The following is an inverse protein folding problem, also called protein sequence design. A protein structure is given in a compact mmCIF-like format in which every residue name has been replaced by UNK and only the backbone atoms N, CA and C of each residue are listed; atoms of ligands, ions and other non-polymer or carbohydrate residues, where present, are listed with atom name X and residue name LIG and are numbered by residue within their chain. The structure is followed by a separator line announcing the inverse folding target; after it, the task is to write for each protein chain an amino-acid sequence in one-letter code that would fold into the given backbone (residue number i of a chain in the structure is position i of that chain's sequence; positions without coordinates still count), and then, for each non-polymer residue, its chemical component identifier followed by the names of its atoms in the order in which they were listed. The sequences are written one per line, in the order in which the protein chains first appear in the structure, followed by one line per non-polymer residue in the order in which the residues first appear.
data_IF_483906669371
#
_entry.id   IF_483906669371
#
_cell.length_a   1.000
_cell.length_b   1.000
_cell.length_c   1.000
_cell.angle_alpha   90.00
_cell.angle_beta   90.00
_cell.angle_gamma   90.00
#
_symmetry.space_group_name_H-M   'P 1'
#
loop_
_entity.id
_entity.type
_entity.pdbx_description
1 polymer ?
#
# COMPACT_ATOMS: atom_id res chain seq x y z
N UNK A 1 1.31 -14.79 1.87
CA UNK A 1 1.60 -13.32 2.42
C UNK A 1 3.15 -13.39 2.07
N UNK A 2 3.53 -13.51 3.85
CA UNK A 2 4.92 -13.39 3.96
C UNK A 2 6.00 -13.68 2.62
N UNK A 3 5.69 -15.01 2.65
CA UNK A 3 6.65 -15.51 1.32
C UNK A 3 6.45 -14.73 0.03
N UNK A 4 5.59 -14.62 -0.09
CA UNK A 4 5.29 -13.39 -1.56
C UNK A 4 6.09 -12.57 -1.88
N UNK A 5 5.66 -11.56 -0.39
CA UNK A 5 6.27 -9.83 0.38
C UNK A 5 8.13 -10.58 0.06
N UNK A 6 8.19 -11.30 0.27
CA UNK A 6 9.98 -11.84 0.92
C UNK A 6 10.64 -12.17 -0.96
N UNK A 7 9.64 -12.57 -1.59
CA UNK A 7 10.56 -13.13 -3.00
C UNK A 7 10.07 -12.07 -4.05
N UNK A 8 9.48 -11.11 -3.81
CA UNK A 8 9.32 -9.59 -4.67
C UNK A 8 10.28 -8.88 -4.63
N UNK A 9 10.82 -8.28 -6.18
CA UNK A 9 11.49 -7.35 -6.30
C UNK A 9 11.42 -6.34 -5.98
N UNK A 10 10.13 -5.42 -5.99
CA UNK A 10 9.77 -4.72 -5.44
C UNK A 10 7.95 -4.36 -4.81
N UNK A 11 8.33 -4.89 -3.86
CA UNK A 11 6.84 -5.21 -2.70
C UNK A 11 6.74 -3.68 -2.39
N UNK A 12 5.79 -3.30 -1.81
CA UNK A 12 5.17 -2.09 -1.68
C UNK A 12 3.93 -2.08 -0.40
N UNK A 13 4.25 -1.57 1.25
CA UNK A 13 2.63 -1.38 1.89
C UNK A 13 2.22 0.25 1.03
N UNK A 14 0.86 -0.17 1.24
CA UNK A 14 -0.34 1.14 1.00
C UNK A 14 -0.97 1.19 2.07
N UNK A 15 -0.83 1.76 3.19
CA UNK A 15 -1.34 2.33 4.11
C UNK A 15 -2.53 2.92 3.91
N UNK A 16 -4.28 2.26 3.77
CA UNK A 16 -4.92 2.84 4.09
C UNK A 16 -6.01 3.52 5.13
N UNK A 17 -7.32 3.90 4.91
CA UNK A 17 -7.92 4.74 6.24
C UNK A 17 -8.23 3.43 7.28
N UNK A 18 -8.45 2.41 7.26
CA UNK A 18 -8.51 1.23 8.24
C UNK A 18 -7.32 1.48 9.11
N UNK A 19 -5.84 1.56 9.31
CA UNK A 19 -5.41 1.94 10.07
C UNK A 19 -5.36 3.02 11.05
N UNK A 20 -5.80 4.00 10.94
CA UNK A 20 -6.74 5.01 11.27
C UNK A 20 -7.38 4.92 12.15
N UNK A 21 -8.34 4.19 11.57
CA UNK A 21 -9.78 3.77 12.39
C UNK A 21 -9.63 2.85 13.65
N UNK A 22 -8.77 1.69 12.96
CA UNK A 22 -8.29 1.16 14.23
C UNK A 22 -7.34 1.01 15.19
N UNK A 23 -6.62 2.37 15.26
CA UNK A 23 -5.30 2.92 15.98
C UNK A 23 -4.61 1.55 15.55
N UNK A 24 -3.96 1.50 14.39
CA UNK A 24 -2.96 0.32 14.39
C UNK A 24 -1.65 0.96 13.90
N UNK A 25 -1.26 2.57 13.56
CA UNK A 25 -0.01 3.03 13.24
C UNK A 25 0.67 2.41 13.64
N UNK A 26 0.97 2.07 15.08
CA UNK A 26 2.66 1.78 15.53
C UNK A 26 2.46 -0.01 15.24
N UNK A 27 1.88 -0.26 14.99
CA UNK A 27 1.90 -1.88 14.64
C UNK A 27 2.18 -1.97 12.92
N UNK A 28 1.63 -0.84 11.92
CA UNK A 28 2.31 -0.77 10.78
C UNK A 28 3.49 -0.42 10.37
N UNK A 29 3.86 0.36 11.21
CA UNK A 29 4.99 0.39 11.71
C UNK A 29 6.21 -0.36 11.93
N UNK A 30 5.79 -1.11 12.91
CA UNK A 30 6.56 -2.40 13.09
C UNK A 30 6.90 -3.39 12.19
N UNK A 31 5.46 -3.50 11.66
CA UNK A 31 5.45 -4.69 10.62
C UNK A 31 6.09 -3.93 9.20
N UNK A 32 6.67 -3.26 8.72
CA UNK A 32 6.83 -2.10 7.52
C UNK A 32 8.28 -2.45 7.68
N UNK A 33 8.99 -2.21 9.31
CA UNK A 33 10.27 -2.38 9.57
C UNK A 33 10.70 -3.83 9.64
N UNK A 34 9.92 -4.62 10.16
CA UNK A 34 10.45 -6.35 10.30
C UNK A 34 10.71 -6.81 8.46
N UNK A 35 9.78 -6.32 7.50
CA UNK A 35 9.20 -6.41 6.81
C UNK A 35 10.58 -5.87 5.37
N UNK A 36 10.96 -4.59 6.41
CA UNK A 36 11.70 -3.75 5.33
C UNK A 36 11.02 -3.15 3.71
N UNK A 37 9.99 -2.92 4.04
CA UNK A 37 9.16 -2.39 3.20
C UNK A 37 9.06 -0.97 2.78
N UNK A 38 9.04 -0.40 1.22
CA UNK A 38 8.98 0.74 1.32
C UNK A 38 7.45 1.07 1.46
N UNK A 39 6.64 2.45 2.22
CA UNK A 39 5.68 2.74 2.54
C UNK A 39 4.82 4.07 1.67
N UNK A 40 4.25 3.81 1.54
CA UNK A 40 3.12 4.66 0.65
C UNK A 40 1.79 5.01 1.52
N UNK A 41 1.05 6.12 1.67
CA UNK A 41 -0.55 6.33 1.80
C UNK A 41 -1.57 6.36 0.75
N UNK A 42 -2.49 5.62 0.96
CA UNK A 42 -3.46 6.40 0.03
C UNK A 42 -4.17 7.29 0.47
N UNK A 43 -4.61 8.11 -0.67
CA UNK A 43 -5.36 9.31 -0.39
C UNK A 43 -5.85 9.52 1.18
N UNK A 44 -7.12 8.73 1.53
CA UNK A 44 -7.83 8.67 2.96
C UNK A 44 -6.80 8.18 3.81
N UNK A 45 -5.95 7.39 3.64
CA UNK A 45 -4.84 7.35 4.46
C UNK A 45 -3.75 8.39 4.89
N UNK A 46 -3.78 9.44 4.44
CA UNK A 46 -2.80 11.02 3.93
C UNK A 46 -2.70 11.00 5.56
N UNK A 47 -0.94 11.15 5.73
CA UNK A 47 -0.73 11.53 7.07
C UNK A 47 -0.28 10.76 8.41
N UNK A 48 -0.80 9.42 7.97
CA UNK A 48 -0.26 8.02 8.34
C UNK A 48 1.30 7.61 8.01
N UNK A 49 1.62 7.34 9.63
CA UNK A 49 3.39 7.53 9.99
C UNK A 49 3.91 8.17 9.69
N UNK A 50 3.44 9.42 9.61
CA UNK A 50 4.47 10.79 9.16
C UNK A 50 5.22 10.75 10.47
N UNK A 51 5.09 10.63 11.87
CA UNK A 51 5.74 10.55 12.75
C UNK A 51 6.55 9.01 13.35
N UNK A 52 6.71 8.42 11.89
CA UNK A 52 7.74 6.78 12.24
C UNK A 52 8.57 6.64 11.50
N UNK A 53 9.65 5.85 12.09
CA UNK A 53 10.86 5.59 11.67
C UNK A 53 10.35 4.80 10.36
N UNK A 54 9.51 4.62 9.54
CA UNK A 54 9.67 3.98 8.54
C UNK A 54 10.19 4.76 7.10
N UNK A 55 10.32 3.67 6.22
CA UNK A 55 10.49 4.50 4.60
C UNK A 55 9.35 4.80 4.04
N UNK A 56 8.57 5.76 4.91
CA UNK A 56 7.53 6.41 4.04
C UNK A 56 7.95 7.61 2.69
N UNK A 57 7.66 6.88 1.63
CA UNK A 57 7.29 7.87 0.45
C UNK A 57 6.87 9.08 -0.05
N UNK A 58 5.51 9.08 0.73
CA UNK A 58 4.57 9.65 0.41
C UNK A 58 3.31 9.42 0.66
N UNK A 59 2.21 10.11 0.04
CA UNK A 59 0.93 10.27 -0.34
C UNK A 59 0.79 9.65 -2.27
N UNK A 60 0.27 8.25 -2.18
CA UNK A 60 -0.05 8.12 -3.96
C UNK A 60 -1.35 8.85 -4.12
N UNK A 61 -1.30 9.42 -5.25
CA UNK A 61 -2.46 10.23 -6.17
C UNK A 61 -2.53 9.96 -7.31
N UNK A 62 -2.33 9.09 -7.75
CA UNK A 62 -2.02 8.42 -9.19
C UNK A 62 -0.83 9.49 -10.21
N UNK A 63 -1.22 9.83 -11.34
CA UNK A 63 -0.59 10.96 -12.26
C UNK A 63 -0.77 11.92 -11.72
N UNK A 64 -1.67 12.53 -10.52
CA UNK A 64 -1.97 14.21 -9.94
C UNK A 64 -0.76 14.06 -8.71
N UNK A 65 0.27 12.90 -8.26
CA UNK A 65 1.22 12.89 -7.62
C UNK A 65 2.86 13.04 -8.03
N UNK A 66 3.72 12.41 -6.61
CA UNK A 66 4.91 12.19 -7.56
C UNK A 66 5.35 10.81 -8.55
N UNK A 67 5.78 11.21 -9.30
CA UNK A 67 6.20 9.94 -10.64
C UNK A 67 6.96 8.73 -10.19
N UNK A 68 7.74 9.23 -9.54
CA UNK A 68 8.20 8.48 -8.43
C UNK A 68 7.72 7.25 -7.26
N UNK A 69 6.71 8.22 -6.66
CA UNK A 69 5.59 7.09 -5.62
C UNK A 69 4.58 6.73 -6.47
N UNK A 70 4.21 6.87 -7.98
CA UNK A 70 3.22 6.32 -8.86
C UNK A 70 3.91 5.30 -9.22
N UNK A 71 5.34 5.33 -10.11
CA UNK A 71 5.92 4.20 -10.31
C UNK A 71 6.09 3.29 -9.12
N UNK A 72 6.81 3.44 -7.94
CA UNK A 72 6.67 2.52 -7.02
C UNK A 72 5.38 1.76 -6.62
N UNK A 73 4.89 2.36 -6.83
CA UNK A 73 3.34 1.54 -6.67
C UNK A 73 3.43 0.86 -7.61
N UNK A 74 2.82 1.67 -8.83
CA UNK A 74 2.06 0.89 -10.02
C UNK A 74 3.16 -0.20 -10.82
N UNK A 75 4.31 0.10 -10.61
CA UNK A 75 5.46 -1.13 -10.98
C UNK A 75 5.41 -2.65 -9.98
N UNK A 76 5.05 -2.10 -9.00
CA UNK A 76 5.31 -3.17 -8.06
C UNK A 76 4.71 -4.71 -8.19
N UNK A 77 6.00 -5.63 -8.00
CA UNK A 77 4.94 -6.76 -8.09
C UNK A 77 4.50 -7.79 -6.72
N UNK A 78 4.44 -7.05 -5.76
CA UNK A 78 3.22 -7.33 -4.47
C UNK A 78 3.25 -6.16 -4.06
N UNK A 79 2.37 -5.62 -4.21
CA UNK A 79 1.48 -4.47 -3.64
C UNK A 79 0.76 -5.47 -2.42
N UNK A 80 0.88 -4.37 -0.74
CA UNK A 80 0.17 -4.54 -0.28
C UNK A 80 -0.76 -3.44 0.08
N UNK A 81 -2.05 -3.41 -0.25
CA UNK A 81 -3.18 -2.84 -0.09
C UNK A 81 -4.04 -2.71 1.52
N UNK A 82 -3.18 -2.37 2.41
CA UNK A 82 -3.41 -2.66 4.01
C UNK A 82 -4.61 -1.73 4.36
N UNK A 83 -5.67 -1.69 4.81
CA UNK A 83 -6.97 -1.10 4.96
C UNK A 83 -7.12 -0.05 3.72
N UNK A 84 -6.50 -0.50 2.80
CA UNK A 84 -7.33 0.57 1.49
C UNK A 84 -8.92 0.40 0.81
N UNK A 85 -9.76 1.27 1.03
CA UNK A 85 -10.66 1.32 0.37
C UNK A 85 -10.26 1.63 -1.16
N UNK A 86 -10.69 0.00 -2.35
CA UNK A 86 -10.64 0.14 -3.46
C UNK A 86 -12.03 1.21 -4.32
N UNK A 87 -11.29 2.33 -4.46
CA UNK A 87 -12.01 2.92 -5.52
C UNK A 87 -10.96 4.02 -5.94
N UNK A 88 -11.69 4.68 -7.11
CA UNK A 88 -10.72 5.69 -8.44
C UNK A 88 -10.46 7.04 -7.00
N UNK A 89 -11.47 7.22 -6.04
CA UNK A 89 -10.57 8.36 -5.34
C UNK A 89 -9.35 8.04 -4.84
N UNK A 90 -9.18 6.42 -4.08
CA UNK A 90 -8.10 6.32 -3.56
C UNK A 90 -7.24 5.73 -4.44
N UNK A 91 -6.92 5.78 -5.78
CA UNK A 91 -5.74 5.30 -6.58
C UNK A 91 -5.74 6.86 -7.44
N UNK A 92 -6.72 7.46 -7.60
CA UNK A 92 -6.43 8.44 -8.60
C UNK A 92 -6.73 8.19 -9.79
N UNK A 93 -6.79 9.18 -11.12
CA UNK A 93 -6.06 8.76 -12.46
C UNK A 93 -4.81 8.25 -12.09
N UNK A 94 -4.93 6.68 -12.88
CA UNK A 94 -3.64 6.29 -12.62
C UNK A 94 -2.88 5.83 -14.19
N UNK A 95 -1.77 5.83 -13.90
CA UNK A 95 -1.13 6.05 -15.30
C UNK A 95 -1.37 4.39 -15.85
N UNK A 96 -0.56 3.25 -15.63
CA UNK A 96 -0.74 1.93 -15.21
C UNK A 96 -1.73 1.58 -14.25
N UNK A 97 -3.28 1.27 -14.87
CA UNK A 97 -3.93 0.38 -13.49
C UNK A 97 -3.31 -0.89 -12.75
N UNK A 98 -3.21 -0.23 -11.62
CA UNK A 98 -2.72 -1.38 -10.61
C UNK A 98 -3.09 -2.47 -10.51
N UNK A 99 -2.05 -3.49 -10.85
CA UNK A 99 -2.36 -5.26 -11.61
C UNK A 99 -2.64 -5.88 -10.10
N UNK A 100 -4.35 -5.50 -10.03
CA UNK A 100 -4.69 -6.67 -8.87
C UNK A 100 -3.92 -7.86 -8.42
N UNK A 101 -3.88 -8.42 -9.47
CA UNK A 101 -3.82 -9.77 -9.58
C UNK A 101 -1.91 -9.91 -8.93
N UNK A 102 -0.97 -9.11 -8.89
CA UNK A 102 0.05 -8.76 -7.74
C UNK A 102 -0.11 -8.43 -6.59
N UNK A 103 -1.31 -7.37 -6.14
CA UNK A 103 -1.73 -6.78 -5.27
C UNK A 103 -2.27 -7.85 -3.98
N UNK A 104 -2.03 -7.87 -2.92
CA UNK A 104 -2.37 -8.54 -1.62
C UNK A 104 -3.18 -7.62 -1.30
N UNK A 105 -4.83 -7.93 -1.07
CA UNK A 105 -5.72 -6.84 -0.26
C UNK A 105 -6.23 -7.19 1.31
N UNK A 106 -5.68 -6.25 2.00
CA UNK A 106 -6.31 -6.58 3.55
C UNK A 106 -7.38 -5.74 3.83
N UNK A 107 -8.51 -5.50 3.63
CA UNK A 107 -9.69 -4.82 3.74
C UNK A 107 -11.23 -5.70 4.66
N UNK A 108 -11.79 -4.90 4.95
CA UNK A 108 -13.07 -5.34 6.13
C UNK A 108 -13.35 -6.83 6.78
N UNK A 109 -11.63 -6.79 7.48
CA UNK A 109 -11.23 -8.16 8.14
C UNK A 109 -11.30 -9.19 7.13
N UNK A 110 -11.11 -9.05 5.93
CA UNK A 110 -10.27 -10.07 5.17
C UNK A 110 -9.50 -10.41 4.47
N UNK A 111 -8.63 -10.88 3.50
CA UNK A 111 -7.44 -10.92 2.80
C UNK A 111 -7.80 -11.47 1.81
N UNK A 112 -7.31 -11.06 0.74
CA UNK A 112 -8.02 -11.85 -0.54
C UNK A 112 -6.09 -11.30 -1.80
N UNK A 113 -5.43 -12.63 -1.75
CA UNK A 113 -4.26 -12.94 -3.16
C UNK A 113 -4.70 -13.00 -4.38
N UNK A 114 -4.66 -12.28 -5.15
CA UNK A 114 -4.69 -12.84 -6.88
C UNK A 114 -5.61 -13.68 -6.68
N UNK A 115 -6.37 -12.92 -8.28
CA UNK A 115 -7.78 -13.76 -8.65
C UNK A 115 -7.25 -15.10 -8.96
N UNK A 116 -7.32 -15.91 -8.09
CA UNK A 116 -7.87 -17.41 -8.51
C UNK A 116 -9.23 -17.13 -9.01
N UNK A 117 -10.10 -16.82 -10.11
CA UNK A 117 -11.19 -17.70 -10.31
C UNK A 117 -10.41 -19.41 -10.75
#
# INVERSE_FOLDING_TARGET
LLARLAAAQAPVLMAGIEIKRFGLEQKVAQLARILNLPVVTSFMGRGLLADTDVPLLGTYLGVAGSADIMRSVESSDALLLLGVIISDTNFGVSEQKIDMRKSIVALDGRVTMGHHV
#
